data_IF_125810715128
#
_entry.id   IF_125810715128
#
_cell.length_a   1.000
_cell.length_b   1.000
_cell.length_c   1.000
_cell.angle_alpha   90.00
_cell.angle_beta   90.00
_cell.angle_gamma   90.00
#
_symmetry.space_group_name_H-M   'P 1'
#
loop_
_entity.id
_entity.type
_entity.pdbx_description
1 polymer ?
#
# COMPACT_ATOMS: atom_id res chain seq x y z
N UNK A 1 6.84 -8.13 2.08
CA UNK A 1 7.29 -6.81 2.59
C UNK A 1 6.77 -6.29 3.25
N UNK A 2 6.85 -5.68 4.84
CA UNK A 2 6.39 -5.11 5.52
C UNK A 2 6.43 -3.39 5.32
N UNK A 3 5.41 -3.03 4.35
CA UNK A 3 5.30 -1.53 4.03
C UNK A 3 4.23 -0.94 5.17
N UNK A 4 4.09 -1.22 6.11
CA UNK A 4 3.25 -0.56 7.28
C UNK A 4 3.82 -0.46 8.64
N UNK A 5 4.26 0.75 9.08
CA UNK A 5 4.91 1.08 10.60
C UNK A 5 3.48 0.47 11.69
N UNK A 6 2.40 0.26 11.34
CA UNK A 6 1.31 -0.16 12.19
C UNK A 6 1.62 -1.98 12.24
N UNK A 7 1.78 -2.08 13.55
CA UNK A 7 1.57 -3.34 13.83
C UNK A 7 0.54 -4.47 13.08
N UNK A 8 0.94 -5.71 13.05
CA UNK A 8 0.15 -6.63 12.88
C UNK A 8 -0.68 -7.00 14.04
N UNK A 9 -2.06 -6.44 14.02
CA UNK A 9 -3.67 -6.62 14.47
C UNK A 9 -3.10 -8.44 15.26
N UNK A 10 -3.61 -8.52 16.44
CA UNK A 10 -3.92 -10.58 16.73
C UNK A 10 -4.44 -11.27 15.82
N UNK A 11 -4.48 -12.51 15.59
CA UNK A 11 -5.37 -13.38 14.94
C UNK A 11 -6.53 -13.31 14.98
N UNK A 12 -6.69 -13.35 16.77
CA UNK A 12 -8.14 -13.04 16.94
C UNK A 12 -8.93 -11.59 16.00
N UNK A 13 -8.75 -10.93 16.34
CA UNK A 13 -8.85 -9.24 16.09
C UNK A 13 -8.95 -9.17 14.71
N UNK A 14 -8.53 -9.72 13.33
CA UNK A 14 -8.43 -10.00 12.45
C UNK A 14 -9.36 -11.48 11.80
N UNK A 15 -9.52 -11.86 12.20
CA UNK A 15 -10.31 -13.17 12.21
C UNK A 15 -11.96 -12.33 12.81
N UNK A 16 -11.62 -11.95 14.00
CA UNK A 16 -13.59 -11.18 14.32
C UNK A 16 -13.31 -10.14 13.40
N UNK A 17 -12.90 -9.34 12.43
CA UNK A 17 -13.05 -8.44 11.57
C UNK A 17 -13.69 -9.32 10.35
N UNK A 18 -12.83 -10.35 9.50
CA UNK A 18 -13.42 -10.61 8.72
C UNK A 18 -14.41 -11.43 8.94
N UNK A 19 -14.54 -12.19 9.93
CA UNK A 19 -16.56 -12.55 9.94
C UNK A 19 -17.31 -11.47 10.19
N UNK A 20 -17.16 -10.31 10.79
CA UNK A 20 -18.07 -9.15 10.11
C UNK A 20 -18.10 -8.46 9.18
N UNK A 21 -17.47 -8.51 8.30
CA UNK A 21 -17.31 -8.16 6.81
C UNK A 21 -17.39 -9.47 5.74
N UNK A 22 -17.45 -10.37 5.69
CA UNK A 22 -17.47 -11.66 5.45
C UNK A 22 -19.18 -12.36 5.42
N UNK A 23 -19.80 -12.31 4.27
CA UNK A 23 -21.08 -12.94 4.14
C UNK A 23 -21.37 -14.20 4.85
N UNK A 24 -21.91 -14.67 5.71
CA UNK A 24 -21.52 -15.83 6.50
C UNK A 24 -21.22 -17.01 5.93
N UNK A 25 -22.54 -17.16 4.80
CA UNK A 25 -22.51 -18.94 3.77
C UNK A 25 -20.84 -18.98 3.12
N UNK A 26 -20.32 -17.75 3.23
CA UNK A 26 -18.73 -18.11 2.52
C UNK A 26 -17.87 -17.93 3.54
N UNK A 27 -17.91 -17.71 4.89
CA UNK A 27 -17.01 -18.09 5.70
C UNK A 27 -17.28 -18.87 6.70
N UNK A 28 -17.94 -18.74 7.68
CA UNK A 28 -18.45 -19.52 9.03
C UNK A 28 -19.46 -20.38 8.46
N UNK A 29 -20.08 -20.41 7.64
CA UNK A 29 -21.04 -21.41 7.34
C UNK A 29 -20.47 -22.52 6.19
N UNK A 30 -19.28 -22.30 6.15
CA UNK A 30 -18.54 -23.63 5.93
C UNK A 30 -17.45 -24.28 6.37
N UNK A 31 -17.62 -23.95 7.63
CA UNK A 31 -16.62 -24.84 8.58
C UNK A 31 -18.19 -26.37 8.78
N UNK A 32 -17.33 -27.18 7.53
CA UNK A 32 -18.13 -28.46 7.63
C UNK A 32 -17.93 -29.45 6.43
N UNK A 33 -17.96 -30.93 6.91
CA UNK A 33 -17.16 -32.36 5.99
C UNK A 33 -17.09 -31.86 4.92
N UNK A 34 -17.50 -30.72 3.81
CA UNK A 34 -17.91 -30.70 2.37
C UNK A 34 -16.42 -29.57 2.24
N UNK A 35 -16.68 -28.44 3.15
CA UNK A 35 -15.43 -27.63 3.19
C UNK A 35 -14.28 -27.89 3.82
N UNK A 36 -14.47 -28.75 4.65
CA UNK A 36 -13.47 -29.08 5.97
C UNK A 36 -13.66 -28.35 7.40
N UNK A 37 -13.62 -28.91 8.37
CA UNK A 37 -14.07 -28.24 9.88
C UNK A 37 -13.98 -26.79 10.15
N UNK A 38 -12.61 -26.47 9.98
CA UNK A 38 -11.93 -25.19 9.75
C UNK A 38 -12.04 -23.87 8.64
N UNK A 39 -12.57 -24.20 8.25
CA UNK A 39 -12.44 -23.52 6.67
C UNK A 39 -12.33 -22.05 6.97
N UNK A 40 -13.33 -21.29 7.49
CA UNK A 40 -13.42 -20.00 7.59
C UNK A 40 -11.75 -19.93 8.97
N UNK A 41 -11.15 -20.63 9.19
CA UNK A 41 -10.03 -20.10 10.16
C UNK A 41 -8.10 -20.48 8.97
N UNK A 42 -8.56 -21.13 8.14
CA UNK A 42 -7.97 -21.49 6.83
C UNK A 42 -8.05 -20.32 6.08
N UNK A 43 -9.05 -19.30 6.29
CA UNK A 43 -9.44 -18.42 5.24
C UNK A 43 -8.66 -17.10 5.79
N UNK A 44 -8.91 -16.97 6.97
CA UNK A 44 -8.38 -15.87 8.24
C UNK A 44 -6.88 -16.23 8.32
N UNK A 45 -6.30 -17.74 8.35
CA UNK A 45 -5.11 -17.34 8.03
C UNK A 45 -4.33 -17.04 7.13
N UNK A 46 -4.87 -17.28 5.80
CA UNK A 46 -4.16 -16.78 4.59
C UNK A 46 -4.25 -15.48 4.23
N UNK A 47 -5.53 -14.89 4.16
CA UNK A 47 -5.43 -13.05 4.63
C UNK A 47 -4.93 -12.25 5.55
N UNK A 48 -4.33 -13.33 6.45
CA UNK A 48 -3.57 -12.63 7.81
C UNK A 48 -1.92 -12.30 7.20
N UNK A 49 -1.76 -13.31 6.44
CA UNK A 49 -0.29 -14.03 5.75
C UNK A 49 -0.43 -12.85 4.36
N UNK A 50 -1.13 -12.56 3.72
CA UNK A 50 -1.33 -11.46 2.59
C UNK A 50 -1.27 -10.19 3.71
N UNK A 51 -1.88 -9.61 4.56
CA UNK A 51 -1.51 -8.53 5.16
C UNK A 51 -0.38 -8.55 5.90
N UNK A 52 0.05 -9.47 6.38
CA UNK A 52 1.74 -9.30 6.83
C UNK A 52 2.65 -9.17 5.57
N UNK A 53 2.24 -9.44 4.56
CA UNK A 53 2.82 -9.77 3.05
C UNK A 53 2.60 -8.52 2.61
N UNK A 54 1.48 -7.57 2.62
CA UNK A 54 1.65 -6.75 1.64
C UNK A 54 1.08 -5.48 2.36
N UNK A 55 0.93 -5.57 3.58
CA UNK A 55 0.11 -4.41 4.72
C UNK A 55 -1.11 -3.99 4.18
N UNK A 56 -1.66 -4.97 3.33
CA UNK A 56 -3.30 -4.68 3.35
C UNK A 56 -3.66 -5.89 2.73
N UNK A 57 -4.79 -6.11 2.43
CA UNK A 57 -5.26 -7.46 2.09
C UNK A 57 -7.08 -6.65 1.58
N UNK A 58 -7.73 -8.13 0.46
CA UNK A 58 -9.04 -7.35 0.12
C UNK A 58 -10.04 -8.60 0.28
N UNK A 59 -11.14 -8.55 0.52
CA UNK A 59 -12.40 -9.67 0.68
C UNK A 59 -13.17 -9.06 -0.61
N UNK A 60 -13.10 -10.42 -1.54
CA UNK A 60 -14.06 -9.77 -3.06
C UNK A 60 -15.25 -9.33 -2.80
N UNK A 61 -15.90 -8.90 -3.19
CA UNK A 61 -17.86 -8.36 -3.27
C UNK A 61 -18.11 -9.81 -3.83
N UNK A 62 -17.64 -10.74 -4.38
CA UNK A 62 -17.91 -12.52 -3.98
C UNK A 62 -18.55 -12.81 -2.60
N UNK A 63 -17.61 -12.73 -1.80
CA UNK A 63 -17.09 -13.12 -0.46
C UNK A 63 -18.04 -11.95 1.13
N UNK A 64 -17.65 -10.43 0.59
CA UNK A 64 -18.55 -10.19 0.95
C UNK A 64 -19.96 -10.10 1.49
N UNK A 65 -20.51 -9.22 2.90
CA UNK A 65 -21.74 -9.43 3.25
C UNK A 65 -22.62 -8.35 2.28
N UNK A 66 -21.92 -7.10 2.13
CA UNK A 66 -22.16 -5.92 1.46
C UNK A 66 -22.63 -6.30 0.04
N UNK A 67 -21.46 -7.50 -0.82
CA UNK A 67 -21.64 -7.58 -2.29
C UNK A 67 -20.73 -6.44 -2.64
N UNK A 68 -20.06 -5.40 -1.72
CA UNK A 68 -18.63 -4.40 -2.17
C UNK A 68 -17.48 -5.27 -1.89
N UNK A 69 -16.71 -4.81 -2.57
CA UNK A 69 -15.17 -5.31 -2.26
C UNK A 69 -14.44 -4.19 -1.25
N UNK A 70 -14.19 -5.35 0.24
CA UNK A 70 -13.67 -4.54 1.18
C UNK A 70 -12.42 -4.58 0.99
N UNK A 71 -11.46 -3.84 1.03
CA UNK A 71 -9.81 -3.24 1.07
C UNK A 71 -9.36 -2.79 2.42
N UNK A 72 -8.75 -3.53 3.61
CA UNK A 72 -8.41 -3.18 4.17
C UNK A 72 -6.98 -3.02 4.34
N UNK A 73 -6.28 -2.32 5.88
CA UNK A 73 -5.23 -2.55 5.89
C UNK A 73 -4.92 -3.09 7.52
N UNK A 74 -3.71 -2.96 8.40
CA UNK A 74 -3.80 -3.29 9.53
C UNK A 74 -3.68 -2.82 10.63
N UNK A 75 -4.75 -1.51 10.38
CA UNK A 75 -5.86 -1.04 11.27
C UNK A 75 -6.90 -1.69 11.62
N UNK A 76 -7.44 -2.91 10.47
CA UNK A 76 -8.50 -3.21 10.55
C UNK A 76 -9.72 -2.34 10.09
N UNK A 77 -9.77 -1.52 9.27
CA UNK A 77 -10.73 -0.26 9.25
C UNK A 77 -11.54 -1.16 7.26
N UNK A 78 -12.07 -1.11 7.19
CA UNK A 78 -12.59 -1.84 5.67
C UNK A 78 -13.17 -0.33 4.86
N UNK A 79 -12.72 -0.43 3.67
CA UNK A 79 -12.87 0.84 2.76
C UNK A 79 -13.15 0.22 1.43
N UNK A 80 -13.86 0.85 0.69
CA UNK A 80 -14.94 0.49 -0.69
C UNK A 80 -14.02 0.21 -2.44
N UNK A 81 -12.63 1.19 -1.83
CA UNK A 81 -11.25 1.14 -3.05
C UNK A 81 -10.24 1.03 -2.45
N UNK A 82 -9.24 0.64 -3.03
CA UNK A 82 -7.97 0.44 -2.62
C UNK A 82 -8.11 2.12 -2.63
N UNK A 83 -8.28 3.01 -3.32
CA UNK A 83 -7.90 4.36 -3.26
C UNK A 83 -7.99 4.90 -1.54
N UNK A 84 -9.24 5.19 -1.55
CA UNK A 84 -9.61 5.45 -0.09
C UNK A 84 -8.60 4.83 1.07
N UNK A 85 -8.33 3.46 0.84
CA UNK A 85 -7.47 2.63 2.07
C UNK A 85 -6.29 3.74 2.01
N UNK A 86 -5.69 3.61 0.81
CA UNK A 86 -4.06 4.30 0.50
C UNK A 86 -4.13 5.36 1.20
N UNK A 87 -5.47 6.71 0.49
CA UNK A 87 -5.67 7.91 1.10
C UNK A 87 -5.56 7.82 2.62
N UNK A 88 -6.15 6.57 3.43
CA UNK A 88 -6.24 7.09 4.92
C UNK A 88 -4.84 6.33 5.32
N UNK A 89 -4.05 5.37 5.01
CA UNK A 89 -2.81 4.91 5.27
C UNK A 89 -1.86 6.10 4.58
N UNK A 90 -1.35 6.54 3.91
CA UNK A 90 -1.05 7.09 3.60
C UNK A 90 -0.67 9.02 4.50
N UNK A 91 -2.00 9.31 5.07
CA UNK A 91 -2.59 10.74 6.24
C UNK A 91 -2.51 9.88 7.18
N UNK A 92 -1.93 8.68 7.93
CA UNK A 92 -1.42 8.43 9.47
C UNK A 92 -0.18 9.10 9.26
N UNK A 93 -0.31 9.33 11.04
CA UNK A 93 1.22 10.19 11.11
C UNK A 93 2.31 8.93 11.51
N UNK A 94 1.93 7.69 11.22
CA UNK A 94 3.05 6.73 11.34
C UNK A 94 3.37 6.11 9.57
N UNK A 95 2.30 6.81 8.56
CA UNK A 95 2.71 6.36 7.28
C UNK A 95 4.11 6.40 7.07
N UNK A 96 5.10 4.96 6.00
CA UNK A 96 6.10 5.65 5.76
C UNK A 96 6.27 6.78 4.50
N UNK A 97 6.74 7.97 4.83
CA UNK A 97 7.28 8.85 4.08
C UNK A 97 8.46 8.84 3.19
N UNK A 98 8.16 8.73 1.95
CA UNK A 98 9.28 9.00 0.49
C UNK A 98 8.97 10.53 0.59
N UNK A 99 10.25 11.75 1.21
CA UNK A 99 10.61 12.79 0.64
C UNK A 99 10.91 13.15 -0.58
N UNK A 100 10.68 13.73 -1.79
CA UNK A 100 11.64 13.14 -2.71
C UNK A 100 11.84 15.26 -3.32
N UNK A 101 12.98 15.76 -3.51
CA UNK A 101 13.41 17.11 -3.71
C UNK A 101 14.36 17.11 -4.86
N UNK A 102 14.02 17.86 -5.95
CA UNK A 102 14.83 17.58 -7.13
C UNK A 102 14.67 19.19 -7.83
N UNK A 103 16.01 19.41 -8.25
CA UNK A 103 16.42 20.59 -8.93
C UNK A 103 15.74 21.09 -10.11
N UNK A 104 15.20 22.76 -10.10
CA UNK A 104 13.76 23.04 -10.67
C UNK A 104 14.83 22.82 -12.75
N UNK A 105 16.00 22.84 -12.59
CA UNK A 105 16.58 22.55 -13.82
C UNK A 105 16.73 20.81 -14.43
N UNK A 106 16.20 20.25 -13.63
CA UNK A 106 16.70 18.37 -13.59
C UNK A 106 15.15 18.28 -14.23
N UNK A 107 14.13 19.26 -14.72
CA UNK A 107 13.62 18.82 -15.88
C UNK A 107 14.61 18.61 -17.24
N UNK A 108 15.18 17.87 -17.99
CA UNK A 108 15.88 18.08 -19.20
C UNK A 108 15.19 17.23 -20.47
N UNK A 109 15.47 18.07 -21.30
CA UNK A 109 15.15 17.14 -23.28
C UNK A 109 14.21 16.20 -23.09
N UNK A 110 13.02 15.98 -22.11
CA UNK A 110 11.90 15.39 -22.97
C UNK A 110 11.04 15.87 -23.70
N UNK A 111 10.99 15.89 -24.80
CA UNK A 111 10.27 16.99 -25.52
C UNK A 111 8.62 17.25 -25.52
N UNK A 112 8.16 18.37 -24.94
CA UNK A 112 6.32 18.11 -24.21
C UNK A 112 6.19 17.73 -23.16
N UNK A 113 7.03 17.48 -21.93
CA UNK A 113 6.81 17.07 -21.26
C UNK A 113 7.36 18.43 -19.82
N UNK A 114 6.75 19.24 -18.58
CA UNK A 114 7.08 19.73 -18.10
C UNK A 114 7.41 19.06 -16.32
N UNK A 115 8.00 19.81 -15.64
CA UNK A 115 8.86 19.17 -14.46
C UNK A 115 7.24 18.70 -13.29
N UNK A 116 6.24 19.44 -13.60
CA UNK A 116 5.05 19.34 -12.66
C UNK A 116 4.51 17.48 -13.17
N UNK A 117 4.68 17.56 -14.60
CA UNK A 117 3.69 16.16 -15.06
C UNK A 117 5.00 15.10 -14.74
N UNK A 118 6.17 15.38 -14.53
CA UNK A 118 7.38 14.02 -14.22
C UNK A 118 7.19 13.62 -12.87
N UNK A 119 7.05 14.85 -12.18
CA UNK A 119 6.98 14.60 -10.85
C UNK A 119 5.36 13.84 -10.35
N UNK A 120 4.04 14.44 -11.18
CA UNK A 120 3.29 13.47 -11.12
C UNK A 120 3.26 12.15 -11.47
N UNK A 121 3.58 11.95 -12.56
CA UNK A 121 4.53 10.88 -13.16
C UNK A 121 5.28 10.13 -12.04
N UNK A 122 6.31 10.44 -11.52
CA UNK A 122 6.72 9.98 -10.50
C UNK A 122 5.84 9.75 -9.19
N UNK A 123 5.28 10.16 -8.49
CA UNK A 123 4.22 10.28 -7.69
C UNK A 123 3.33 8.69 -8.11
N UNK A 124 2.92 8.59 -8.89
CA UNK A 124 2.11 7.77 -9.65
C UNK A 124 2.54 6.48 -9.81
N UNK A 125 4.03 6.13 -10.04
CA UNK A 125 5.10 5.10 -10.34
C UNK A 125 5.20 4.38 -8.86
N UNK A 126 5.56 5.23 -7.94
CA UNK A 126 6.42 5.77 -6.40
C UNK A 126 4.70 4.39 -5.81
N UNK A 127 3.47 4.86 -5.91
CA UNK A 127 2.74 5.05 -5.11
C UNK A 127 1.61 3.47 -5.88
N UNK A 128 2.35 3.15 -7.16
CA UNK A 128 1.67 1.40 -8.05
C UNK A 128 2.44 0.88 -7.25
N UNK A 129 4.15 0.92 -6.93
CA UNK A 129 4.80 0.24 -6.36
C UNK A 129 4.58 -0.48 -4.87
N UNK A 130 4.54 0.80 -4.35
CA UNK A 130 4.60 0.92 -3.13
C UNK A 130 3.46 1.42 -2.29
N UNK A 131 2.19 1.14 -2.65
CA UNK A 131 0.51 1.74 -2.20
C UNK A 131 0.35 2.22 -0.69
N UNK A 132 1.34 2.30 0.26
CA UNK A 132 1.06 2.80 1.45
C UNK A 132 2.25 3.72 2.17
N UNK A 133 2.77 4.06 0.71
CA UNK A 133 4.22 4.82 1.31
C UNK A 133 3.65 6.68 0.75
N UNK A 134 3.53 7.78 1.50
CA UNK A 134 3.19 8.83 1.71
C UNK A 134 4.14 9.44 0.60
N UNK A 135 3.77 10.46 -0.67
CA UNK A 135 5.10 10.17 -1.56
C UNK A 135 4.60 12.21 -1.39
N UNK A 136 5.76 12.89 -0.84
CA UNK A 136 6.08 14.23 -0.96
C UNK A 136 7.09 14.49 -1.68
N UNK A 137 6.76 15.48 -2.88
CA UNK A 137 7.50 16.07 -3.75
C UNK A 137 7.60 17.54 -3.22
N UNK A 138 9.01 18.01 -3.90
CA UNK A 138 9.11 19.19 -4.33
C UNK A 138 10.42 19.25 -5.14
N UNK A 139 10.07 20.64 -5.64
CA UNK A 139 11.27 21.38 -6.52
C UNK A 139 11.94 22.12 -6.33
N UNK A 140 12.56 22.71 -6.37
CA UNK A 140 13.66 23.73 -6.21
C UNK A 140 14.95 23.75 -5.36
N UNK A 141 15.31 22.31 -5.12
CA UNK A 141 16.68 21.77 -4.46
C UNK A 141 17.99 22.08 -5.49
N UNK A 142 18.86 22.50 -4.66
CA UNK A 142 20.62 22.44 -5.87
C UNK A 142 20.78 20.97 -6.14
N UNK A 143 20.41 19.98 -5.40
CA UNK A 143 20.69 18.51 -6.06
C UNK A 143 19.35 17.94 -5.65
N UNK A 144 19.64 16.61 -6.35
CA UNK A 144 18.26 15.63 -5.76
C UNK A 144 18.53 15.17 -4.52
N UNK A 145 17.74 15.08 -3.48
CA UNK A 145 17.11 14.54 -2.62
C UNK A 145 16.63 13.54 -2.27
N UNK A 146 17.03 12.30 -1.63
CA UNK A 146 15.72 11.09 -1.17
C UNK A 146 15.74 10.98 0.53
N UNK A 147 15.01 11.39 0.39
CA UNK A 147 14.90 10.16 2.01
C UNK A 147 13.58 9.68 2.28
N UNK A 148 13.70 8.66 2.83
CA UNK A 148 12.30 7.82 3.51
C UNK A 148 12.78 7.64 5.29
N UNK A 149 11.80 8.12 5.43
CA UNK A 149 11.06 7.98 7.04
C UNK A 149 10.28 6.76 7.45
N UNK A 150 10.32 7.08 8.80
CA UNK A 150 9.39 5.65 9.57
C UNK A 150 9.24 4.52 8.72
N UNK A 151 10.68 3.59 8.37
CA UNK A 151 10.60 2.57 7.62
C UNK A 151 11.96 2.24 7.77
N UNK A 152 11.98 0.90 7.84
CA UNK A 152 13.17 -0.52 8.27
C UNK A 152 14.31 -0.29 6.96
N UNK A 153 15.84 -0.47 7.28
CA UNK A 153 16.69 0.16 6.52
C UNK A 153 16.07 -0.79 4.92
N UNK A 154 16.16 -1.79 5.24
CA UNK A 154 15.76 -2.85 3.97
C UNK A 154 14.57 -2.32 2.98
N UNK A 155 13.28 -1.91 3.24
CA UNK A 155 12.26 -1.09 2.82
C UNK A 155 12.59 0.47 2.41
N UNK A 156 13.51 0.94 2.84
CA UNK A 156 13.87 2.12 2.55
C UNK A 156 14.76 2.27 1.59
N UNK A 157 16.27 1.14 1.39
CA UNK A 157 16.53 1.45 0.33
C UNK A 157 16.34 0.89 -0.80
N UNK A 158 15.03 -0.22 -0.47
CA UNK A 158 14.01 -0.43 -1.94
C UNK A 158 13.82 0.74 -2.16
N UNK A 159 12.73 1.63 -1.64
CA UNK A 159 12.20 2.75 -2.24
C UNK A 159 12.95 3.64 -2.56
N UNK A 160 14.41 4.20 -1.87
CA UNK A 160 15.31 4.90 -2.64
C UNK A 160 16.06 4.60 -3.68
N UNK A 161 16.38 2.85 -4.06
CA UNK A 161 16.92 2.65 -5.37
C UNK A 161 15.97 2.24 -6.14
N UNK A 162 14.65 2.21 -6.43
CA UNK A 162 13.50 2.40 -7.18
C UNK A 162 13.27 3.59 -7.21
N UNK A 163 12.99 4.89 -6.92
CA UNK A 163 13.12 6.21 -7.00
C UNK A 163 14.15 6.66 -7.79
N UNK A 164 15.76 6.45 -7.26
CA UNK A 164 16.84 7.23 -8.15
C UNK A 164 16.54 6.16 -9.55
N UNK A 165 16.24 5.31 -9.71
CA UNK A 165 16.36 4.70 -10.99
C UNK A 165 15.18 5.51 -11.81
N UNK A 166 14.48 5.68 -11.54
CA UNK A 166 13.58 6.74 -12.34
C UNK A 166 13.96 8.07 -12.66
N UNK A 167 14.12 8.54 -11.73
CA UNK A 167 14.95 10.39 -11.84
C UNK A 167 15.93 10.14 -12.66
N UNK A 168 17.06 9.48 -12.62
CA UNK A 168 18.30 9.05 -13.61
C UNK A 168 17.89 9.10 -14.76
N UNK A 169 16.92 8.40 -15.40
CA UNK A 169 16.27 8.17 -16.62
C UNK A 169 15.97 9.27 -17.15
N UNK A 170 15.93 10.52 -16.20
CA UNK A 170 14.98 11.70 -16.65
C UNK A 170 16.55 12.70 -17.78
N UNK A 171 17.65 12.50 -16.73
CA UNK A 171 18.73 13.06 -17.38
C UNK A 171 19.36 12.00 -18.39
N UNK A 172 19.11 11.50 -18.79
CA UNK A 172 19.25 10.31 -19.98
C UNK A 172 18.34 10.49 -21.20
N UNK A 173 17.35 11.33 -21.15
CA UNK A 173 16.91 11.53 -22.02
C UNK A 173 17.46 13.05 -23.08
#
# INVERSE_FOLDING_TARGET
MNYSHIPMPSREEHYAFLKSHYHHARFEGRNNASWGEDYSQRIANSDYLELEKNGYALISNHESATREAVFYHRSLVGYGTMSLMCDSACNAPEAICLQVSVPAHLAPKIPGKSLSELLAKLKRDIMGTFPLCRVELASGSKEICIEVFQAEEVISKEIVGFTSTIISNWSQG
#
